data_IF_473406922833
#
_entry.id   IF_473406922833
#
_cell.length_a   1.000
_cell.length_b   1.000
_cell.length_c   1.000
_cell.angle_alpha   90.00
_cell.angle_beta   90.00
_cell.angle_gamma   90.00
#
_symmetry.space_group_name_H-M   'P 1'
#
loop_
_entity.id
_entity.type
_entity.pdbx_description
1 polymer ?
#
# COMPACT_ATOMS: atom_id res chain seq x y z
N UNK A 1 -42.95 -11.94 -10.89
CA UNK A 1 -41.37 -11.41 -11.29
C UNK A 1 -40.50 -10.93 -10.09
N UNK A 2 -39.67 -11.90 -9.52
CA UNK A 2 -38.61 -11.36 -8.78
C UNK A 2 -37.47 -10.53 -9.86
N UNK A 3 -37.40 -9.39 -9.69
CA UNK A 3 -36.33 -8.71 -10.00
C UNK A 3 -35.37 -8.77 -9.12
N UNK A 4 -34.04 -9.54 -9.86
CA UNK A 4 -33.36 -9.99 -8.55
C UNK A 4 -32.34 -8.71 -8.25
N UNK A 5 -32.57 -7.76 -7.31
CA UNK A 5 -32.21 -6.56 -7.53
C UNK A 5 -30.89 -6.87 -6.78
N UNK A 6 -30.82 -7.90 -5.78
CA UNK A 6 -29.23 -8.11 -5.44
C UNK A 6 -28.47 -8.79 -6.65
N UNK A 7 -29.10 -8.92 -7.50
CA UNK A 7 -28.06 -9.40 -8.71
C UNK A 7 -27.55 -8.54 -9.35
N UNK A 8 -28.22 -7.45 -9.70
CA UNK A 8 -28.37 -6.25 -10.50
C UNK A 8 -27.16 -5.19 -9.59
N UNK A 9 -27.41 -4.90 -8.26
CA UNK A 9 -27.45 -4.19 -7.66
C UNK A 9 -25.57 -5.02 -7.80
N UNK A 10 -24.95 -6.42 -7.04
CA UNK A 10 -23.57 -6.65 -7.75
C UNK A 10 -22.85 -6.47 -8.83
N UNK A 11 -23.72 -6.77 -10.07
CA UNK A 11 -23.28 -6.44 -11.48
C UNK A 11 -22.59 -5.00 -11.41
N UNK A 12 -23.55 -3.77 -11.37
CA UNK A 12 -22.67 -2.36 -11.30
C UNK A 12 -22.20 -2.09 -10.55
N UNK A 13 -22.16 -2.84 -8.93
CA UNK A 13 -20.78 -2.27 -8.13
C UNK A 13 -19.89 -3.06 -8.14
N UNK A 14 -19.43 -4.03 -9.17
CA UNK A 14 -18.27 -4.56 -9.70
C UNK A 14 -17.58 -4.06 -10.10
N UNK A 15 -18.08 -3.06 -11.15
CA UNK A 15 -17.48 -2.09 -12.08
C UNK A 15 -16.47 -0.98 -11.40
N UNK A 16 -16.75 -0.96 -10.64
CA UNK A 16 -15.83 0.36 -9.18
C UNK A 16 -14.53 -0.01 -9.06
N UNK A 17 -14.35 -1.85 -8.28
CA UNK A 17 -13.53 -2.26 -8.06
C UNK A 17 -12.49 -2.89 -9.53
N UNK A 18 -13.11 -2.71 -10.51
CA UNK A 18 -12.79 -3.34 -11.43
C UNK A 18 -11.80 -2.23 -12.49
N UNK A 19 -12.49 -0.90 -12.60
CA UNK A 19 -12.42 0.57 -12.97
C UNK A 19 -10.93 0.90 -11.99
N UNK A 20 -11.41 0.47 -10.36
CA UNK A 20 -9.68 0.92 -9.78
C UNK A 20 -8.66 0.41 -9.90
N UNK A 21 -8.90 -1.07 -10.08
CA UNK A 21 -8.04 -2.03 -10.21
C UNK A 21 -7.13 -1.73 -11.81
N UNK A 22 -7.96 -1.32 -12.74
CA UNK A 22 -7.71 -0.45 -14.06
C UNK A 22 -6.33 0.34 -14.01
N UNK A 23 -7.03 1.42 -13.09
CA UNK A 23 -6.46 2.90 -12.74
C UNK A 23 -5.18 2.71 -11.61
N UNK A 24 -5.31 1.94 -10.75
CA UNK A 24 -3.77 1.15 -10.26
C UNK A 24 -2.81 0.62 -11.38
N UNK A 25 -3.24 0.15 -12.06
CA UNK A 25 -2.16 -0.72 -13.20
C UNK A 25 -1.93 -0.22 -13.95
N UNK A 26 -2.70 1.52 -14.11
CA UNK A 26 -2.52 2.40 -15.84
C UNK A 26 -1.14 3.08 -15.75
N UNK A 27 -0.66 3.90 -16.46
CA UNK A 27 0.42 4.46 -16.64
C UNK A 27 -0.40 6.12 -17.17
N UNK A 28 1.02 7.01 -16.92
CA UNK A 28 0.60 8.36 -17.53
C UNK A 28 0.18 8.45 -19.39
N UNK A 29 -1.03 9.31 -19.28
CA UNK A 29 -1.83 9.51 -20.37
C UNK A 29 -2.97 8.71 -20.84
N UNK A 30 -2.71 7.34 -20.00
CA UNK A 30 -4.17 6.12 -20.26
C UNK A 30 -5.85 6.93 -18.98
N UNK A 31 -6.78 6.50 -19.55
CA UNK A 31 -8.27 6.94 -19.34
C UNK A 31 -8.90 5.63 -18.96
N UNK A 32 -9.19 5.44 -18.15
CA UNK A 32 -10.60 4.73 -17.64
C UNK A 32 -11.85 4.97 -17.88
N UNK A 33 -12.66 4.54 -17.95
CA UNK A 33 -13.99 4.50 -18.51
C UNK A 33 -14.96 4.22 -17.95
N UNK A 34 -15.98 4.08 -17.16
CA UNK A 34 -17.32 3.15 -16.50
C UNK A 34 -18.56 3.89 -17.22
N UNK A 35 -19.19 2.70 -18.41
CA UNK A 35 -20.38 2.53 -19.17
C UNK A 35 -20.13 3.15 -20.59
N UNK A 36 -19.30 3.47 -21.00
CA UNK A 36 -18.56 4.27 -22.15
C UNK A 36 -18.14 2.70 -22.90
N UNK A 37 -17.28 1.94 -22.85
CA UNK A 37 -16.59 1.17 -23.71
C UNK A 37 -16.68 -0.17 -22.70
N UNK A 38 -18.19 -0.55 -23.08
CA UNK A 38 -18.04 -2.16 -22.40
C UNK A 38 -18.68 -1.12 -20.65
N UNK A 39 -18.86 -2.27 -19.56
CA UNK A 39 -18.45 -1.70 -18.15
C UNK A 39 -17.85 -1.15 -17.96
N UNK A 40 -16.68 -1.55 -18.24
CA UNK A 40 -15.18 -0.67 -17.81
C UNK A 40 -14.18 -0.70 -19.38
N UNK A 41 -13.73 0.34 -19.45
CA UNK A 41 -13.17 0.74 -20.65
C UNK A 41 -11.57 1.51 -20.20
N UNK A 42 -10.85 0.94 -21.31
CA UNK A 42 -9.68 1.62 -21.20
C UNK A 42 -9.23 1.83 -22.46
N UNK A 43 -8.81 3.44 -22.22
CA UNK A 43 -7.69 3.81 -23.26
C UNK A 43 -6.60 4.22 -23.15
N UNK A 44 -5.80 3.33 -23.62
CA UNK A 44 -4.16 4.10 -23.28
C UNK A 44 -3.76 5.11 -24.74
N UNK A 45 -2.79 5.73 -24.26
CA UNK A 45 -1.91 6.50 -24.79
C UNK A 45 -1.67 6.47 -26.63
N UNK A 46 -1.28 5.02 -26.26
CA UNK A 46 -1.06 4.59 -27.86
C UNK A 46 -2.11 4.29 -28.63
N UNK A 47 -3.17 4.59 -28.20
CA UNK A 47 -4.68 4.70 -28.24
C UNK A 47 -4.92 2.94 -28.92
N UNK A 48 -4.66 2.09 -28.18
CA UNK A 48 -4.90 0.76 -27.70
C UNK A 48 -6.30 1.01 -26.95
N UNK A 49 -7.17 -0.03 -26.96
CA UNK A 49 -8.23 0.07 -26.41
C UNK A 49 -8.51 -1.31 -25.50
N UNK A 50 -9.21 -1.11 -24.29
CA UNK A 50 -9.56 -2.67 -23.57
C UNK A 50 -11.22 -2.19 -23.08
N UNK A 51 -12.34 -3.33 -23.89
CA UNK A 51 -13.50 -3.13 -23.86
C UNK A 51 -13.55 -4.30 -22.71
N UNK A 52 -14.25 -4.15 -21.79
CA UNK A 52 -14.59 -5.07 -20.80
C UNK A 52 -15.96 -5.04 -20.45
N UNK A 53 -16.43 -6.55 -20.60
CA UNK A 53 -17.89 -6.76 -20.02
C UNK A 53 -17.72 -7.76 -18.60
N UNK A 54 -18.10 -7.35 -17.44
CA UNK A 54 -18.50 -7.77 -15.95
C UNK A 54 -20.07 -8.55 -15.73
N UNK A 55 -19.44 -9.72 -15.57
CA UNK A 55 -21.03 -10.65 -15.15
C UNK A 55 -20.64 -11.13 -13.88
N UNK A 56 -21.81 -10.89 -13.29
CA UNK A 56 -21.88 -11.68 -11.58
C UNK A 56 -23.04 -12.25 -11.79
N UNK A 57 -22.61 -13.30 -10.62
CA UNK A 57 -23.62 -14.25 -10.33
C UNK A 57 -23.42 -14.72 -8.54
N UNK A 58 -24.45 -14.66 -7.87
CA UNK A 58 -24.41 -14.85 -6.67
C UNK A 58 -24.49 -16.35 -6.58
N UNK A 59 -24.89 -17.50 -7.40
CA UNK A 59 -24.48 -18.37 -7.23
C UNK A 59 -23.84 -19.29 -8.17
N UNK A 60 -23.03 -19.81 -8.23
CA UNK A 60 -22.65 -20.68 -9.80
C UNK A 60 -21.38 -19.83 -11.21
N UNK A 61 -21.46 -20.16 -12.09
CA UNK A 61 -20.27 -20.14 -13.41
C UNK A 61 -21.73 -18.75 -13.46
N UNK A 62 -21.49 -17.57 -13.92
CA UNK A 62 -22.01 -16.49 -14.80
C UNK A 62 -22.10 -16.74 -16.22
N UNK A 63 -20.87 -17.48 -16.69
CA UNK A 63 -20.45 -17.85 -18.44
C UNK A 63 -20.37 -19.22 -18.63
N UNK A 64 -21.74 -19.72 -18.47
CA UNK A 64 -21.79 -21.09 -19.10
C UNK A 64 -21.71 -21.05 -20.23
N UNK A 65 -22.10 -22.51 -21.19
CA UNK A 65 -22.37 -22.73 -22.78
C UNK A 65 -23.26 -22.42 -23.10
N UNK A 66 -24.14 -22.21 -21.98
CA UNK A 66 -26.14 -22.10 -22.35
C UNK A 66 -26.59 -20.27 -21.92
N UNK A 67 -25.77 -19.48 -21.24
CA UNK A 67 -25.55 -18.51 -20.86
C UNK A 67 -25.88 -17.57 -21.79
N UNK A 68 -27.21 -16.77 -21.66
CA UNK A 68 -27.67 -15.46 -22.33
C UNK A 68 -26.73 -14.41 -21.70
N UNK A 69 -26.09 -14.00 -21.03
CA UNK A 69 -24.99 -12.99 -20.73
C UNK A 69 -23.51 -13.67 -21.71
N UNK A 70 -23.00 -14.53 -21.44
CA UNK A 70 -22.16 -14.88 -22.56
C UNK A 70 -22.31 -14.83 -24.48
N UNK A 71 -23.32 -14.99 -24.38
CA UNK A 71 -23.38 -15.13 -25.55
C UNK A 71 -23.93 -13.34 -26.15
N UNK A 72 -24.53 -12.99 -25.44
CA UNK A 72 -24.83 -11.31 -25.37
C UNK A 72 -23.79 -10.65 -25.85
N UNK A 73 -22.80 -10.87 -25.10
CA UNK A 73 -21.34 -9.93 -24.70
C UNK A 73 -21.05 -10.53 -26.22
N UNK A 74 -20.85 -11.55 -26.64
CA UNK A 74 -20.19 -11.38 -28.22
C UNK A 74 -21.11 -10.97 -29.20
N UNK A 75 -22.66 -10.97 -28.94
CA UNK A 75 -23.41 -10.54 -30.08
C UNK A 75 -23.06 -8.52 -30.36
N UNK A 76 -23.19 -8.48 -28.79
CA UNK A 76 -22.07 -6.81 -28.73
C UNK A 76 -21.41 -6.59 -28.82
N UNK A 77 -20.21 -6.96 -28.68
CA UNK A 77 -18.51 -6.96 -29.51
C UNK A 77 -19.16 -6.76 -30.61
N UNK A 78 -19.24 -8.18 -31.49
CA UNK A 78 -19.39 -7.98 -32.87
C UNK A 78 -20.09 -6.90 -33.68
N UNK A 79 -21.35 -6.48 -32.91
CA UNK A 79 -21.93 -5.35 -33.61
C UNK A 79 -21.08 -4.13 -33.56
N UNK A 80 -20.49 -3.56 -32.04
CA UNK A 80 -19.67 -2.62 -32.29
C UNK A 80 -18.28 -2.24 -33.35
N UNK A 81 -18.06 -4.14 -33.74
CA UNK A 81 -16.95 -4.23 -34.65
C UNK A 81 -17.50 -3.40 -35.54
N UNK A 82 -18.77 -4.15 -36.04
CA UNK A 82 -19.69 -4.31 -37.07
C UNK A 82 -19.92 -2.62 -37.79
N UNK A 83 -20.56 -1.93 -36.61
CA UNK A 83 -20.23 -0.65 -36.82
C UNK A 83 -19.56 0.29 -37.00
N UNK A 84 -18.37 -0.01 -37.12
CA UNK A 84 -17.23 0.58 -36.72
C UNK A 84 -16.54 1.86 -35.06
N UNK A 85 -17.43 1.20 -34.20
CA UNK A 85 -17.53 1.96 -32.88
C UNK A 85 -16.14 1.48 -32.16
N UNK A 86 -15.91 -0.16 -32.08
CA UNK A 86 -14.51 -1.02 -31.89
C UNK A 86 -13.91 -1.52 -33.63
N UNK A 87 -12.45 -0.93 -33.66
CA UNK A 87 -11.52 -1.46 -34.19
C UNK A 87 -10.85 -2.82 -33.87
N UNK A 88 -11.12 -3.94 -34.08
CA UNK A 88 -10.39 -4.68 -33.03
C UNK A 88 -9.12 -5.23 -33.81
N UNK A 89 -8.15 -4.33 -34.77
CA UNK A 89 -6.54 -4.34 -34.56
C UNK A 89 -6.31 -3.93 -33.46
N UNK A 90 -6.73 -2.74 -32.86
CA UNK A 90 -6.39 -1.69 -31.60
C UNK A 90 -7.25 -2.67 -30.39
N UNK A 91 -8.09 -3.19 -30.19
CA UNK A 91 -8.92 -3.42 -29.32
C UNK A 91 -8.72 -4.85 -28.78
N UNK A 92 -8.61 -4.64 -27.02
CA UNK A 92 -8.84 -6.04 -26.32
C UNK A 92 -9.82 -6.04 -26.17
N UNK A 93 -10.88 -7.08 -26.31
CA UNK A 93 -12.17 -7.54 -25.56
C UNK A 93 -12.04 -8.38 -24.20
N UNK A 94 -12.50 -7.76 -22.93
CA UNK A 94 -11.99 -8.57 -21.68
C UNK A 94 -13.67 -8.97 -21.31
N UNK A 95 -13.73 -10.29 -21.23
CA UNK A 95 -14.62 -10.99 -20.27
C UNK A 95 -14.13 -11.21 -18.85
N UNK A 96 -14.66 -10.37 -18.09
CA UNK A 96 -14.66 -10.43 -16.06
C UNK A 96 -15.61 -11.15 -15.71
N UNK A 97 -15.22 -12.70 -14.80
CA UNK A 97 -16.34 -12.83 -14.34
C UNK A 97 -15.99 -13.20 -12.70
N UNK A 98 -16.85 -12.50 -12.14
CA UNK A 98 -16.69 -12.72 -10.25
C UNK A 98 -16.68 -14.17 -9.88
N UNK A 99 -17.03 -15.60 -10.37
CA UNK A 99 -16.99 -16.14 -10.24
C UNK A 99 -16.29 -17.53 -10.87
N UNK A 100 -15.53 -18.63 -10.62
CA UNK A 100 -15.12 -19.72 -11.92
C UNK A 100 -16.05 -20.75 -11.73
N UNK A 101 -16.13 -21.39 -12.67
CA UNK A 101 -16.45 -22.20 -13.36
C UNK A 101 -16.22 -23.42 -13.93
N UNK A 102 -16.46 -24.51 -14.22
CA UNK A 102 -16.21 -25.65 -15.63
C UNK A 102 -15.71 -24.68 -16.58
N UNK A 103 -14.54 -25.69 -17.19
CA UNK A 103 -14.06 -24.99 -18.32
C UNK A 103 -15.17 -25.13 -19.73
N UNK A 104 -15.42 -24.05 -20.38
CA UNK A 104 -16.23 -24.01 -21.30
C UNK A 104 -15.88 -23.48 -22.92
N UNK A 105 -16.89 -22.95 -23.66
CA UNK A 105 -16.98 -22.37 -24.81
C UNK A 105 -15.52 -20.72 -24.16
N UNK A 106 -16.16 -20.32 -23.46
CA UNK A 106 -15.41 -19.20 -23.04
C UNK A 106 -13.35 -19.43 -22.59
N UNK A 107 -13.76 -20.30 -22.15
CA UNK A 107 -12.27 -21.38 -21.88
C UNK A 107 -11.39 -21.60 -23.41
N UNK A 108 -12.24 -21.96 -24.48
CA UNK A 108 -11.92 -22.14 -25.48
C UNK A 108 -11.45 -21.01 -26.67
N UNK A 109 -12.49 -20.04 -26.38
CA UNK A 109 -12.32 -18.63 -26.98
C UNK A 109 -11.03 -18.14 -26.39
N UNK A 110 -10.84 -17.27 -24.92
CA UNK A 110 -9.66 -17.51 -24.42
C UNK A 110 -8.45 -17.88 -24.69
N UNK A 111 -7.75 -19.12 -25.56
CA UNK A 111 -7.20 -19.97 -25.92
C UNK A 111 -7.00 -19.37 -27.30
N UNK A 112 -7.75 -18.84 -28.17
CA UNK A 112 -7.91 -18.73 -29.44
C UNK A 112 -6.70 -17.12 -29.51
N UNK A 113 -5.27 -17.64 -29.78
CA UNK A 113 -4.81 -16.12 -29.80
C UNK A 113 -4.10 -15.60 -31.10
N UNK A 114 -4.65 -16.56 -32.26
CA UNK A 114 -4.67 -16.55 -34.05
C UNK A 114 -6.21 -16.71 -34.97
N UNK A 115 -6.35 -15.68 -35.46
CA UNK A 115 -7.28 -15.96 -36.39
C UNK A 115 -7.59 -17.37 -36.85
N UNK A 116 -7.11 -18.24 -37.07
CA UNK A 116 -7.03 -19.50 -37.85
C UNK A 116 -7.53 -20.65 -36.10
N UNK A 117 -7.01 -20.23 -34.75
CA UNK A 117 -7.82 -20.83 -33.40
C UNK A 117 -8.96 -20.22 -33.14
N UNK A 118 -9.19 -18.96 -33.51
CA UNK A 118 -10.25 -18.34 -33.32
C UNK A 118 -11.62 -18.86 -34.45
N UNK A 119 -10.98 -19.34 -35.63
CA UNK A 119 -12.43 -20.02 -36.55
C UNK A 119 -12.70 -21.02 -35.89
N UNK A 120 -11.69 -22.04 -35.65
CA UNK A 120 -11.64 -23.17 -35.25
C UNK A 120 -12.59 -23.47 -33.66
N UNK A 121 -12.52 -22.45 -32.99
CA UNK A 121 -12.99 -22.29 -31.45
C UNK A 121 -14.46 -21.92 -32.15
N UNK A 122 -14.58 -21.23 -32.78
CA UNK A 122 -16.30 -20.67 -33.12
C UNK A 122 -17.17 -21.68 -33.87
N UNK A 123 -16.37 -22.20 -34.23
CA UNK A 123 -16.68 -23.35 -35.64
C UNK A 123 -17.25 -24.84 -34.46
N UNK A 124 -16.64 -24.71 -33.59
CA UNK A 124 -16.36 -25.78 -32.48
C UNK A 124 -17.80 -25.45 -31.62
N UNK A 125 -17.64 -24.49 -31.33
CA UNK A 125 -18.80 -23.63 -30.43
C UNK A 125 -19.99 -23.26 -30.55
N UNK A 126 -20.36 -23.12 -32.30
CA UNK A 126 -21.68 -23.11 -32.76
C UNK A 126 -22.08 -24.49 -33.34
N UNK A 127 -21.31 -25.58 -33.51
CA UNK A 127 -21.69 -27.06 -33.61
C UNK A 127 -22.23 -27.75 -32.00
N UNK A 128 -21.69 -27.37 -31.26
CA UNK A 128 -22.23 -27.58 -29.74
C UNK A 128 -23.42 -26.83 -29.35
N UNK A 129 -23.80 -26.00 -30.13
CA UNK A 129 -25.18 -25.23 -29.44
C UNK A 129 -25.70 -25.32 -31.25
N UNK A 130 -25.74 -25.90 -32.46
CA UNK A 130 -26.26 -25.88 -33.20
C UNK A 130 -28.35 -26.36 -33.13
N UNK A 131 -28.18 -27.55 -32.18
CA UNK A 131 -29.54 -27.80 -32.03
C UNK A 131 -31.04 -26.93 -31.27
N UNK A 132 -29.75 -25.88 -30.72
CA UNK A 132 -30.49 -25.43 -29.38
C UNK A 132 -32.61 -24.59 -30.49
N UNK A 133 -33.20 -25.15 -29.41
CA UNK A 133 -34.69 -24.29 -29.76
C UNK A 133 -34.40 -22.83 -30.03
N UNK A 134 -35.36 -23.18 -31.02
CA UNK A 134 -35.65 -21.40 -31.63
C UNK A 134 -36.31 -20.32 -30.36
N UNK A 135 -36.44 -21.15 -29.77
CA UNK A 135 -37.71 -20.21 -28.38
C UNK A 135 -36.18 -19.90 -27.19
N UNK A 136 -34.99 -20.87 -26.80
CA UNK A 136 -34.19 -20.36 -26.07
C UNK A 136 -33.91 -19.25 -26.03
N UNK A 137 -33.37 -18.10 -24.84
CA UNK A 137 -32.83 -17.08 -25.08
C UNK A 137 -31.65 -16.78 -25.86
N UNK A 138 -30.89 -17.28 -26.24
CA UNK A 138 -29.62 -17.40 -26.32
C UNK A 138 -29.52 -17.76 -27.98
N UNK A 139 -30.67 -18.00 -28.67
CA UNK A 139 -30.59 -18.74 -30.13
C UNK A 139 -30.80 -17.19 -31.40
N UNK A 140 -31.12 -16.39 -30.81
CA UNK A 140 -31.12 -14.58 -31.53
C UNK A 140 -29.48 -14.43 -31.70
N UNK A 141 -28.93 -14.74 -30.19
CA UNK A 141 -27.43 -14.39 -29.98
C UNK A 141 -26.94 -15.37 -31.25
N UNK A 142 -26.69 -16.75 -31.14
CA UNK A 142 -26.09 -17.49 -32.25
C UNK A 142 -26.68 -18.01 -33.23
N UNK A 143 -28.05 -17.37 -33.49
CA UNK A 143 -27.62 -17.28 -35.13
C UNK A 143 -27.66 -15.85 -36.17
N UNK A 144 -27.60 -14.73 -34.94
CA UNK A 144 -26.74 -14.06 -35.30
C UNK A 144 -25.04 -14.01 -35.66
N UNK A 145 -24.14 -14.43 -34.76
CA UNK A 145 -23.00 -14.41 -34.51
C UNK A 145 -22.57 -15.59 -35.78
N UNK A 146 -23.24 -16.95 -35.95
CA UNK A 146 -22.96 -17.60 -37.40
C UNK A 146 -23.02 -16.80 -38.86
N UNK A 147 -24.05 -15.71 -39.32
CA UNK A 147 -24.01 -14.97 -39.66
C UNK A 147 -22.49 -14.15 -40.11
N UNK A 148 -22.26 -13.74 -39.07
CA UNK A 148 -21.09 -12.90 -38.93
C UNK A 148 -19.85 -13.46 -38.22
N UNK A 149 -19.20 -14.59 -38.55
CA UNK A 149 -18.27 -15.24 -37.92
C UNK A 149 -16.59 -14.69 -38.60
N UNK A 150 -16.97 -13.61 -39.56
CA UNK A 150 -15.48 -12.61 -39.93
C UNK A 150 -15.19 -12.07 -38.73
N UNK A 151 -16.26 -11.40 -38.39
CA UNK A 151 -16.07 -10.27 -37.17
C UNK A 151 -16.37 -10.93 -35.79
N UNK A 152 -16.55 -11.54 -35.40
CA UNK A 152 -16.91 -12.30 -34.47
C UNK A 152 -15.15 -13.04 -34.25
N UNK A 153 -14.51 -13.88 -35.46
CA UNK A 153 -13.21 -14.29 -35.41
C UNK A 153 -12.13 -13.32 -34.78
N UNK A 154 -12.26 -11.68 -34.98
CA UNK A 154 -11.58 -10.74 -35.01
C UNK A 154 -11.81 -10.49 -33.37
N UNK A 155 -13.12 -10.59 -33.03
CA UNK A 155 -13.08 -10.21 -31.66
C UNK A 155 -12.52 -11.67 -30.85
N UNK A 156 -13.08 -12.61 -31.23
CA UNK A 156 -12.19 -13.93 -30.52
C UNK A 156 -10.73 -13.71 -30.49
N UNK A 157 -10.24 -13.62 -31.59
CA UNK A 157 -8.63 -13.25 -31.61
C UNK A 157 -7.79 -12.72 -30.54
N UNK A 158 -8.87 -11.33 -30.32
CA UNK A 158 -8.59 -10.52 -29.28
C UNK A 158 -8.85 -10.47 -27.60
N UNK A 159 -9.42 -11.62 -27.74
CA UNK A 159 -10.39 -11.87 -26.27
C UNK A 159 -9.64 -12.73 -25.30
N UNK A 160 -9.91 -11.68 -24.08
CA UNK A 160 -9.43 -12.53 -23.13
C UNK A 160 -10.43 -12.42 -21.62
N UNK A 161 -10.39 -13.63 -21.25
CA UNK A 161 -10.99 -14.34 -20.14
C UNK A 161 -10.59 -14.24 -18.88
N UNK A 162 -11.02 -13.34 -17.72
CA UNK A 162 -10.21 -13.14 -16.52
C UNK A 162 -11.54 -13.34 -15.55
N UNK A 163 -10.66 -14.26 -14.51
CA UNK A 163 -11.91 -14.39 -13.30
C UNK A 163 -11.26 -13.99 -11.71
N UNK A 164 -11.87 -13.41 -11.17
CA UNK A 164 -11.83 -12.68 -10.09
C UNK A 164 -12.32 -13.37 -8.69
N UNK A 165 -12.22 -12.84 -7.69
CA UNK A 165 -12.55 -13.25 -6.42
C UNK A 165 -13.66 -13.01 -5.98
N UNK A 166 -14.95 -13.19 -6.67
CA UNK A 166 -16.03 -12.79 -6.03
C UNK A 166 -16.76 -11.06 -6.09
N UNK A 167 -16.01 -10.34 -5.88
CA UNK A 167 -15.80 -8.93 -5.37
C UNK A 167 -14.92 -7.67 -6.30
N UNK A 168 -13.93 -8.34 -6.78
CA UNK A 168 -12.61 -7.51 -7.55
C UNK A 168 -11.89 -6.97 -6.46
N UNK A 169 -12.38 -6.79 -4.96
CA UNK A 169 -11.67 -6.01 -3.88
C UNK A 169 -10.17 -7.34 -3.67
N UNK A 170 -10.20 -7.93 -3.79
CA UNK A 170 -8.68 -8.85 -3.69
C UNK A 170 -7.65 -8.26 -4.74
N UNK A 171 -7.99 -8.21 -5.93
CA UNK A 171 -6.98 -7.58 -6.71
C UNK A 171 -7.09 -6.38 -6.96
N UNK A 172 -7.60 -5.34 -6.27
CA UNK A 172 -7.48 -4.42 -5.46
C UNK A 172 -6.77 -4.06 -4.59
N UNK A 173 -6.74 -4.85 -3.06
CA UNK A 173 -5.29 -4.66 -2.47
C UNK A 173 -4.21 -5.31 -3.16
N UNK A 174 -3.67 -6.22 -4.06
CA UNK A 174 -2.73 -6.94 -4.36
C UNK A 174 -2.34 -5.77 -5.40
N UNK A 175 -2.92 -5.06 -5.93
CA UNK A 175 -2.46 -3.89 -7.03
C UNK A 175 -1.72 -2.94 -6.00
N UNK A 176 -2.69 -2.44 -4.58
CA UNK A 176 -2.58 -1.40 -4.05
C UNK A 176 -1.03 -1.90 -3.19
N UNK A 177 -0.55 -3.17 -2.77
CA UNK A 177 0.25 -3.34 -2.42
C UNK A 177 1.79 -3.19 -3.17
N UNK A 178 1.58 -3.36 -4.39
CA UNK A 178 2.16 -2.93 -5.82
C UNK A 178 2.95 -1.81 -5.45
N UNK A 179 2.30 -0.66 -4.75
CA UNK A 179 3.06 1.04 -4.27
C UNK A 179 3.70 1.39 -3.51
N UNK A 180 4.14 0.02 -3.15
CA UNK A 180 4.87 0.24 -1.63
C UNK A 180 4.93 0.62 -0.26
N UNK A 181 3.66 0.10 0.20
CA UNK A 181 2.44 0.13 1.50
C UNK A 181 2.81 -0.51 2.09
N UNK A 182 2.38 -0.29 3.24
CA UNK A 182 2.45 -1.51 4.61
C UNK A 182 1.45 -2.23 4.19
N UNK A 183 1.72 -3.06 4.81
CA UNK A 183 0.12 -4.08 4.53
C UNK A 183 -0.86 -3.70 5.27
N UNK A 184 -1.14 -3.14 6.65
CA UNK A 184 -1.64 -2.38 7.33
C UNK A 184 -2.35 -1.20 7.17
N UNK A 185 -2.03 -1.03 5.74
CA UNK A 185 -1.91 0.16 5.35
C UNK A 185 -3.01 0.26 3.92
N UNK A 186 -3.03 -1.29 3.64
CA UNK A 186 -3.96 -1.69 2.18
C UNK A 186 -5.72 -1.39 2.50
N UNK A 187 -6.00 -1.66 3.58
CA UNK A 187 -7.85 -1.72 4.07
C UNK A 187 -7.74 0.06 4.16
N UNK A 188 -6.89 1.15 4.61
CA UNK A 188 -6.98 2.08 4.67
C UNK A 188 -7.44 2.92 2.81
N UNK A 189 -6.25 2.78 2.30
CA UNK A 189 -6.11 2.93 1.00
C UNK A 189 -7.17 2.69 -0.19
N UNK A 190 -7.94 1.59 0.15
CA UNK A 190 -8.79 0.39 -0.64
C UNK A 190 -10.08 1.52 -0.20
N UNK A 191 -10.50 1.74 1.14
CA UNK A 191 -11.35 2.67 1.30
C UNK A 191 -11.67 3.49 1.09
N UNK A 192 -10.49 4.39 0.44
CA UNK A 192 -10.29 5.81 0.24
C UNK A 192 -10.28 6.20 -1.43
N UNK A 193 -9.66 5.68 -1.73
CA UNK A 193 -9.57 5.22 -3.02
C UNK A 193 -11.13 4.86 -3.84
N UNK A 194 -11.42 3.60 -3.44
CA UNK A 194 -13.06 3.76 -3.70
C UNK A 194 -13.82 4.76 -3.88
N UNK A 195 -13.76 5.52 -2.49
CA UNK A 195 -14.94 6.30 -2.26
C UNK A 195 -14.46 7.50 -3.09
N UNK A 196 -13.49 7.77 -2.99
CA UNK A 196 -13.12 9.26 -4.41
C UNK A 196 -13.46 8.40 -5.69
N UNK A 197 -13.07 7.57 -5.96
CA UNK A 197 -13.74 7.10 -7.50
C UNK A 197 -15.17 6.81 -7.73
N UNK A 198 -15.91 6.39 -6.61
CA UNK A 198 -17.77 6.58 -6.60
C UNK A 198 -17.98 7.69 -6.37
N UNK A 199 -17.44 9.01 -5.45
CA UNK A 199 -18.00 9.98 -5.64
C UNK A 199 -17.56 10.92 -7.03
N UNK A 200 -16.75 10.54 -7.48
CA UNK A 200 -16.16 11.43 -8.80
C UNK A 200 -17.36 10.61 -9.91
N UNK A 201 -17.21 9.83 -10.33
CA UNK A 201 -18.06 8.92 -11.24
C UNK A 201 -19.51 9.59 -11.19
N UNK A 202 -19.77 9.16 -10.00
CA UNK A 202 -21.84 9.82 -9.32
C UNK A 202 -21.57 11.25 -9.75
N UNK A 203 -20.68 12.49 -9.42
CA UNK A 203 -20.58 13.66 -10.36
C UNK A 203 -20.43 13.87 -11.30
N UNK A 204 -19.71 13.03 -12.34
CA UNK A 204 -19.98 13.20 -13.89
C UNK A 204 -21.02 12.25 -14.18
N UNK A 205 -21.83 11.54 -14.00
CA UNK A 205 -23.10 10.98 -14.29
C UNK A 205 -24.30 11.97 -14.02
N UNK A 206 -24.09 13.02 -13.12
CA UNK A 206 -25.36 13.74 -12.74
C UNK A 206 -25.52 14.82 -12.99
N UNK A 207 -24.16 15.26 -13.93
CA UNK A 207 -24.22 16.29 -15.07
C UNK A 207 -24.49 15.50 -16.58
N UNK A 208 -24.92 14.35 -16.59
CA UNK A 208 -24.65 13.80 -17.93
C UNK A 208 -23.38 13.81 -18.76
N UNK A 209 -22.39 14.02 -18.11
CA UNK A 209 -20.91 13.33 -18.68
C UNK A 209 -20.16 11.94 -18.81
N UNK A 210 -19.62 11.76 -19.27
CA UNK A 210 -19.49 10.70 -19.36
C UNK A 210 -18.23 10.12 -17.99
N UNK A 211 -18.36 9.24 -17.61
CA UNK A 211 -17.66 8.52 -16.16
C UNK A 211 -16.21 8.42 -16.91
N UNK A 212 -15.60 9.20 -17.26
CA UNK A 212 -14.19 8.65 -17.88
C UNK A 212 -13.60 9.46 -16.99
N UNK A 213 -12.03 8.93 -16.20
CA UNK A 213 -11.25 8.92 -15.28
C UNK A 213 -9.83 9.04 -16.22
N UNK A 214 -8.93 9.91 -15.86
CA UNK A 214 -7.99 10.19 -16.37
C UNK A 214 -6.36 9.90 -15.66
N UNK A 215 -5.89 8.99 -15.99
CA UNK A 215 -4.49 8.50 -15.06
C UNK A 215 -4.28 9.65 -14.24
N UNK A 216 -3.91 11.27 -14.73
CA UNK A 216 -3.99 12.25 -13.78
C UNK A 216 -4.61 12.94 -12.55
N UNK A 217 -6.27 13.11 -13.59
CA UNK A 217 -6.92 12.51 -12.32
C UNK A 217 -7.40 12.00 -10.97
N UNK A 218 -6.59 10.25 -11.32
CA UNK A 218 -6.53 9.43 -10.34
C UNK A 218 -5.28 9.79 -9.68
N UNK A 219 -4.10 10.03 -10.31
CA UNK A 219 -2.70 10.17 -9.44
C UNK A 219 -2.62 11.23 -9.17
N UNK A 220 -3.13 12.22 -8.63
CA UNK A 220 -3.26 14.02 -8.25
C UNK A 220 -4.01 13.50 -6.94
N UNK A 221 -5.09 12.44 -6.50
CA UNK A 221 -5.54 11.87 -5.79
C UNK A 221 -5.29 10.96 -5.12
N UNK A 222 -4.44 9.89 -5.67
CA UNK A 222 -4.12 8.42 -5.18
C UNK A 222 -2.81 8.80 -4.34
N UNK A 223 -1.77 9.95 -4.88
CA UNK A 223 -0.67 10.75 -4.41
C UNK A 223 -1.08 10.79 -2.89
N UNK A 224 -1.92 12.11 -2.56
CA UNK A 224 -1.92 12.41 -1.22
C UNK A 224 -2.29 11.35 0.32
N UNK A 225 -3.01 10.22 -0.74
CA UNK A 225 -3.18 8.85 0.29
C UNK A 225 -2.28 8.30 0.40
N UNK A 226 -1.58 7.96 -0.72
CA UNK A 226 -0.47 6.73 -0.74
C UNK A 226 0.76 7.70 0.01
N UNK A 227 1.31 8.96 0.07
CA UNK A 227 1.96 9.58 0.78
C UNK A 227 1.94 9.53 2.24
N UNK A 228 0.06 9.89 2.99
CA UNK A 228 0.05 9.54 4.28
C UNK A 228 0.12 7.61 4.37
N UNK A 229 -0.05 7.12 3.73
CA UNK A 229 0.12 5.62 3.90
C UNK A 229 1.61 5.00 3.95
N UNK A 230 2.30 5.52 3.26
CA UNK A 230 3.77 5.53 3.40
C UNK A 230 4.65 6.77 4.53
N UNK A 231 4.07 7.33 5.04
CA UNK A 231 4.59 8.18 6.19
C UNK A 231 4.63 6.85 7.22
N UNK A 232 6.02 6.43 7.28
CA UNK A 232 5.97 5.84 8.59
C UNK A 232 6.79 6.79 10.06
N UNK A 233 5.48 7.20 9.93
CA UNK A 233 5.37 7.35 11.58
C UNK A 233 6.59 7.04 12.51
N UNK A 234 6.95 7.83 13.26
CA UNK A 234 7.62 7.35 14.15
C UNK A 234 6.93 7.20 15.25
N UNK A 235 6.00 5.68 15.71
CA UNK A 235 4.98 5.19 16.43
C UNK A 235 5.77 5.27 17.98
N UNK A 236 5.23 5.98 18.63
CA UNK A 236 5.76 5.88 20.24
C UNK A 236 5.23 4.41 21.26
N UNK A 237 5.91 3.49 20.52
CA UNK A 237 5.82 2.19 20.98
C UNK A 237 5.61 1.76 22.33
N UNK A 238 6.96 2.72 23.44
CA UNK A 238 6.51 2.84 24.47
C UNK A 238 4.97 3.03 25.27
N UNK A 239 3.90 3.98 24.52
CA UNK A 239 2.97 3.64 24.84
C UNK A 239 2.14 2.73 24.91
N UNK A 240 2.48 1.58 24.08
CA UNK A 240 1.50 -0.22 24.44
C UNK A 240 2.57 -0.98 24.86
N UNK A 241 3.70 -0.73 24.97
CA UNK A 241 4.74 -1.37 25.61
C UNK A 241 5.28 -0.31 26.98
N UNK A 242 4.67 0.33 27.66
CA UNK A 242 5.59 1.22 28.59
C UNK A 242 6.22 -0.14 29.84
N UNK A 243 7.56 0.31 29.99
CA UNK A 243 8.20 0.03 30.86
C UNK A 243 7.52 -0.60 32.28
N UNK A 244 7.48 -1.04 33.09
CA UNK A 244 6.60 -1.27 34.19
C UNK A 244 7.61 -0.90 35.49
N UNK A 245 7.19 -1.01 36.76
CA UNK A 245 7.32 -0.16 38.00
C UNK A 245 8.53 -0.99 38.00
N UNK A 246 8.73 -2.52 37.71
CA UNK A 246 9.79 -3.84 38.51
C UNK A 246 10.75 -3.27 37.08
N UNK A 247 10.96 -2.90 35.88
CA UNK A 247 11.64 -2.42 35.26
C UNK A 247 12.58 -1.39 35.59
N UNK A 248 11.89 -0.39 36.29
CA UNK A 248 12.28 0.95 36.88
C UNK A 248 13.36 0.78 37.82
N UNK A 249 12.42 -0.03 39.00
CA UNK A 249 13.51 -0.47 40.04
C UNK A 249 14.50 -0.81 39.98
N UNK A 250 14.65 -1.99 39.07
CA UNK A 250 15.64 -2.90 38.70
C UNK A 250 16.71 -2.17 37.82
N UNK A 251 16.23 -1.35 36.90
CA UNK A 251 17.52 -0.64 36.19
C UNK A 251 17.86 0.78 37.52
N UNK A 252 17.57 1.19 38.29
CA UNK A 252 17.83 2.12 39.45
C UNK A 252 18.44 1.16 40.44
N UNK A 253 18.39 0.15 40.71
CA UNK A 253 19.46 -1.27 41.48
C UNK A 253 20.53 -1.12 40.98
N UNK A 254 20.28 -1.68 39.91
CA UNK A 254 21.35 -2.07 38.99
C UNK A 254 22.93 -1.30 38.92
N UNK A 255 22.44 0.15 38.73
CA UNK A 255 22.89 1.68 38.46
C UNK A 255 23.64 1.75 37.31
N UNK A 256 23.26 1.38 36.08
CA UNK A 256 23.71 1.41 34.92
C UNK A 256 25.20 2.25 34.86
N UNK A 257 25.89 2.49 33.70
CA UNK A 257 26.90 3.03 33.73
C UNK A 257 26.10 4.56 33.11
N UNK A 258 25.14 5.15 32.83
CA UNK A 258 24.43 6.04 32.43
C UNK A 258 24.07 6.66 33.94
N UNK A 259 23.16 6.33 34.45
CA UNK A 259 23.01 6.01 36.25
C UNK A 259 24.31 6.47 36.74
N UNK A 260 25.20 5.78 36.89
CA UNK A 260 26.67 6.16 37.38
C UNK A 260 27.06 7.67 36.76
N UNK A 261 27.38 7.85 35.61
CA UNK A 261 27.84 9.18 35.09
C UNK A 261 26.98 10.24 35.72
N UNK A 262 25.52 10.31 35.61
CA UNK A 262 24.29 10.92 36.14
C UNK A 262 24.84 11.71 37.78
N UNK A 263 24.91 10.67 38.40
CA UNK A 263 25.15 10.74 39.78
C UNK A 263 26.70 11.38 39.75
N UNK A 264 27.86 10.99 39.20
CA UNK A 264 28.96 12.25 39.22
C UNK A 264 28.79 13.43 38.49
N UNK A 265 27.43 13.94 38.18
CA UNK A 265 27.06 15.23 38.21
C UNK A 265 26.58 15.94 39.51
N UNK A 266 26.24 15.02 40.67
CA UNK A 266 25.25 15.07 41.42
C UNK A 266 23.90 15.43 40.96
N UNK A 267 23.58 14.70 39.73
CA UNK A 267 22.28 14.64 39.56
C UNK A 267 21.57 14.04 40.94
N UNK A 268 20.06 15.09 41.06
CA UNK A 268 19.07 14.13 41.91
C UNK A 268 18.42 13.35 41.55
N UNK A 269 17.50 12.44 42.68
CA UNK A 269 16.53 11.49 42.20
C UNK A 269 15.48 11.60 41.59
N UNK A 270 14.82 12.81 41.06
CA UNK A 270 13.87 13.05 40.15
C UNK A 270 14.72 13.09 38.93
N UNK A 271 15.87 13.52 38.36
CA UNK A 271 16.49 13.64 37.27
C UNK A 271 16.94 12.48 36.99
N UNK A 272 17.36 11.33 37.67
CA UNK A 272 17.27 9.99 37.88
C UNK A 272 16.42 8.98 37.31
N UNK A 273 15.33 9.70 38.01
CA UNK A 273 13.84 8.96 37.45
C UNK A 273 13.50 8.77 36.04
N UNK A 274 13.51 10.36 35.81
CA UNK A 274 13.42 10.95 34.76
C UNK A 274 14.16 10.21 33.00
N UNK A 275 15.69 9.73 33.78
CA UNK A 275 16.39 9.19 32.71
C UNK A 275 16.65 7.83 32.62
N UNK A 276 15.74 7.14 33.27
CA UNK A 276 15.36 5.80 33.88
C UNK A 276 14.33 6.11 32.75
N UNK A 277 12.88 6.98 32.84
CA UNK A 277 12.02 6.42 32.01
C UNK A 277 12.33 6.73 30.41
N UNK A 278 13.57 7.49 30.17
CA UNK A 278 13.63 8.12 29.00
C UNK A 278 14.67 6.64 28.52
N UNK A 279 15.57 6.53 29.19
CA UNK A 279 15.91 5.51 28.65
C UNK A 279 15.58 4.18 28.32
N UNK A 280 14.65 3.51 29.19
CA UNK A 280 13.65 2.19 28.83
C UNK A 280 12.75 2.44 27.66
N UNK A 281 12.60 4.00 27.62
CA UNK A 281 11.16 4.44 26.68
C UNK A 281 11.94 4.28 25.18
N UNK A 282 12.75 4.91 25.52
CA UNK A 282 13.77 5.08 23.92
C UNK A 282 14.49 3.53 23.36
N UNK A 283 14.89 2.89 24.55
CA UNK A 283 15.52 0.96 23.97
C UNK A 283 14.10 0.73 23.27
N UNK A 284 12.75 1.21 23.85
CA UNK A 284 12.01 0.10 23.41
C UNK A 284 11.32 0.38 22.03
N UNK A 285 11.16 1.81 21.95
CA UNK A 285 10.48 2.52 20.51
C UNK A 285 11.86 2.42 19.48
N UNK A 286 12.94 2.49 19.76
CA UNK A 286 14.38 2.31 18.44
C UNK A 286 14.40 0.64 17.96
N UNK A 287 14.23 -0.23 19.40
CA UNK A 287 14.31 -2.01 19.10
C UNK A 287 13.08 -1.85 17.86
N UNK A 288 11.57 -1.72 18.43
CA UNK A 288 10.46 -1.42 17.44
C UNK A 288 10.46 -0.66 16.02
N UNK A 289 11.22 0.20 16.44
CA UNK A 289 11.53 1.22 14.48
C UNK A 289 12.11 0.70 13.95
N UNK A 290 13.46 -0.67 14.16
CA UNK A 290 14.19 -1.69 13.52
C UNK A 290 13.23 -2.26 12.99
N UNK A 291 12.65 -3.63 13.75
CA UNK A 291 11.35 -4.31 13.50
C UNK A 291 10.79 -3.90 12.69
N UNK A 292 10.25 -3.01 12.45
CA UNK A 292 9.36 -2.70 11.64
C UNK A 292 9.62 -1.61 10.85
N UNK A 293 10.70 -1.73 10.20
CA UNK A 293 11.29 -0.90 9.62
C UNK A 293 10.76 0.86 9.11
N UNK A 294 10.70 0.80 9.99
CA UNK A 294 10.46 2.67 10.52
C UNK A 294 11.43 3.54 9.40
N UNK A 295 12.92 2.95 10.73
CA UNK A 295 14.16 3.14 10.06
C UNK A 295 15.00 2.43 9.61
N UNK A 296 16.09 2.65 9.09
CA UNK A 296 16.95 1.77 8.24
C UNK A 296 18.23 2.23 9.00
N UNK A 297 19.52 1.59 8.69
CA UNK A 297 20.61 1.44 9.73
C UNK A 297 21.28 2.93 9.69
N UNK A 298 21.66 3.48 8.01
CA UNK A 298 21.39 4.75 8.28
C UNK A 298 20.84 5.47 8.37
N UNK A 299 19.90 5.86 8.39
CA UNK A 299 18.93 6.93 8.91
C UNK A 299 19.20 6.54 10.65
N UNK A 300 19.59 5.28 11.64
CA UNK A 300 19.73 5.38 12.94
C UNK A 300 21.31 5.97 12.83
N UNK A 301 22.07 5.69 12.10
CA UNK A 301 23.72 6.25 12.35
C UNK A 301 23.78 7.68 11.72
N UNK A 302 22.96 8.36 11.39
CA UNK A 302 22.59 9.50 11.16
C UNK A 302 22.07 10.12 12.28
N UNK A 303 21.13 9.80 13.05
CA UNK A 303 20.62 10.26 13.94
C UNK A 303 21.65 10.28 14.84
N UNK A 304 22.39 9.20 15.74
CA UNK A 304 23.40 9.20 16.47
C UNK A 304 24.58 10.30 15.97
N UNK A 305 24.86 10.00 14.86
CA UNK A 305 26.37 10.85 14.19
C UNK A 305 25.42 12.31 15.26
N UNK A 306 24.28 12.67 14.48
CA UNK A 306 23.95 14.55 15.08
C UNK A 306 23.67 14.36 16.29
N UNK A 307 23.82 13.84 17.19
CA UNK A 307 23.48 13.54 18.63
C UNK A 307 24.89 13.71 19.10
N UNK A 308 26.01 12.80 18.73
CA UNK A 308 27.23 13.05 18.91
C UNK A 308 27.80 14.55 18.60
N UNK A 309 27.36 14.95 17.49
CA UNK A 309 28.18 15.92 17.00
C UNK A 309 28.10 17.11 17.94
N UNK A 310 27.10 17.20 18.47
CA UNK A 310 25.81 18.26 19.62
C UNK A 310 26.72 17.91 20.86
N UNK A 311 26.85 16.44 20.98
CA UNK A 311 27.32 16.81 22.59
C UNK A 311 28.91 17.34 22.69
N UNK A 312 29.31 16.87 21.49
CA UNK A 312 31.22 17.60 21.50
C UNK A 312 30.90 18.83 20.85
N UNK A 313 29.83 19.72 20.70
CA UNK A 313 30.11 21.12 20.45
C UNK A 313 29.47 21.78 21.81
N UNK A 314 28.78 21.27 22.29
CA UNK A 314 28.47 21.24 23.98
C UNK A 314 29.28 21.33 24.80
N UNK A 315 30.05 20.31 25.42
CA UNK A 315 30.95 19.92 25.98
C UNK A 315 32.33 21.28 25.91
N UNK A 316 32.30 21.32 24.15
CA UNK A 316 33.83 22.06 24.29
C UNK A 316 32.67 23.16 24.28
N UNK A 317 32.56 23.83 23.82
CA UNK A 317 31.35 25.21 24.22
C UNK A 317 31.56 25.68 25.81
N UNK A 318 31.25 24.70 27.10
CA UNK A 318 31.02 24.50 28.08
C UNK A 318 32.20 24.80 28.79
N UNK A 319 33.38 23.95 27.58
CA UNK A 319 34.78 23.93 28.70
C UNK A 319 35.98 25.46 28.22
N UNK A 320 35.35 26.08 27.11
CA UNK A 320 35.74 27.47 26.49
C UNK A 320 35.36 28.40 27.53
N UNK A 321 33.75 28.53 28.06
CA UNK A 321 33.12 29.89 28.12
C UNK A 321 33.16 29.65 30.13
N UNK A 322 32.79 28.60 30.62
CA UNK A 322 32.78 28.21 31.89
C UNK A 322 34.13 27.67 32.57
N UNK A 323 35.29 27.64 31.75
CA UNK A 323 36.56 26.83 32.63
C UNK A 323 36.53 27.38 33.83
N UNK A 324 35.88 28.10 34.63
CA UNK A 324 36.46 28.53 36.33
C UNK A 324 35.35 27.43 36.89
N UNK A 325 34.15 26.72 36.77
CA UNK A 325 33.27 26.11 36.88
C UNK A 325 34.09 24.60 37.22
N UNK A 326 33.42 24.09 38.78
CA UNK A 326 33.89 22.88 38.90
C UNK A 326 33.39 22.02 37.88
N UNK A 327 34.36 20.88 37.78
CA UNK A 327 33.96 19.93 36.61
C UNK A 327 32.38 19.45 36.83
N UNK A 328 31.86 19.13 38.30
CA UNK A 328 30.25 18.65 38.26
C UNK A 328 29.08 19.48 37.09
N UNK A 329 29.75 21.07 38.00
CA UNK A 329 28.68 21.81 37.05
C UNK A 329 28.78 21.84 35.77
N UNK A 330 30.24 21.50 34.96
CA UNK A 330 30.40 21.66 33.89
C UNK A 330 29.56 20.90 32.80
N UNK A 331 29.57 19.36 33.91
CA UNK A 331 29.15 18.06 33.14
C UNK A 331 27.47 18.34 33.18
N UNK A 332 26.85 19.48 34.28
CA UNK A 332 25.60 19.40 34.47
C UNK A 332 25.07 20.80 32.40
N UNK A 333 25.74 21.36 32.83
CA UNK A 333 25.38 22.00 32.23
C UNK A 333 25.96 21.24 30.09
N UNK A 334 26.37 20.59 29.82
CA UNK A 334 26.12 19.76 28.63
C UNK A 334 25.24 18.91 29.05
N UNK A 335 25.13 18.23 30.31
CA UNK A 335 23.79 17.49 29.53
C UNK A 335 22.49 17.89 29.55
N UNK A 336 22.06 19.34 30.54
CA UNK A 336 20.97 20.21 30.29
C UNK A 336 20.90 20.67 28.95
N UNK A 337 22.23 20.64 28.15
CA UNK A 337 21.67 21.23 26.81
C UNK A 337 21.51 19.95 25.82
N UNK A 338 21.72 19.07 26.29
CA UNK A 338 21.50 17.25 25.49
C UNK A 338 20.02 17.28 25.71
N UNK A 339 19.61 17.18 27.32
CA UNK A 339 18.07 16.96 27.25
C UNK A 339 17.38 18.21 26.57
N UNK A 340 17.80 19.42 26.43
CA UNK A 340 16.55 20.16 25.98
C UNK A 340 16.72 20.05 24.19
N UNK A 341 17.27 19.14 23.29
CA UNK A 341 18.03 19.43 22.36
C UNK A 341 16.67 19.03 21.62
N UNK A 342 15.91 19.20 20.65
CA UNK A 342 14.55 18.81 19.62
C UNK A 342 15.46 18.10 18.06
N UNK A 343 15.35 17.26 17.81
CA UNK A 343 15.65 16.90 16.73
C UNK A 343 15.15 15.76 16.04
N UNK A 344 14.55 16.17 14.42
CA UNK A 344 13.81 15.91 13.38
C UNK A 344 14.80 14.27 12.99
N UNK A 345 13.89 13.05 13.35
CA UNK A 345 14.49 11.49 12.43
C UNK A 345 13.70 11.52 11.19
N UNK A 346 14.04 11.75 10.29
CA UNK A 346 13.19 11.57 8.54
C UNK A 346 12.00 12.59 8.66
N UNK A 347 12.27 13.38 9.11
CA UNK A 347 11.86 14.48 9.11
C UNK A 347 10.78 15.26 9.99
N UNK A 348 10.45 13.71 10.53
CA UNK A 348 9.53 13.76 12.11
C UNK A 348 10.20 13.85 13.20
N UNK A 349 8.97 14.42 13.66
CA UNK A 349 9.26 14.46 15.30
C UNK A 349 9.50 13.34 15.89
N UNK A 350 10.12 13.32 16.27
CA UNK A 350 10.35 11.86 17.33
C UNK A 350 9.60 11.99 18.38
N UNK A 351 8.90 10.73 19.37
CA UNK A 351 8.45 10.71 21.06
C UNK A 351 9.41 11.39 22.07
N UNK A 352 8.43 11.99 22.51
CA UNK A 352 9.42 12.99 23.73
C UNK A 352 10.43 12.78 24.43
N UNK A 353 10.65 11.39 24.85
CA UNK A 353 11.74 10.71 25.64
C UNK A 353 12.80 9.88 24.55
N UNK A 354 12.77 9.94 23.53
CA UNK A 354 13.50 9.65 22.32
C UNK A 354 15.11 10.13 22.21
N UNK A 355 15.09 11.27 22.24
CA UNK A 355 16.66 12.80 21.94
C UNK A 355 17.30 11.93 23.74
N UNK A 356 16.72 12.47 24.89
CA UNK A 356 16.54 12.20 25.86
C UNK A 356 17.74 10.64 26.11
N UNK A 357 16.70 10.27 26.13
CA UNK A 357 17.05 8.48 26.05
C UNK A 357 18.20 7.73 25.18
N UNK A 358 18.06 8.11 24.28
CA UNK A 358 19.31 8.05 22.92
C UNK A 358 20.47 8.59 23.57
N UNK A 359 20.49 9.52 24.31
CA UNK A 359 21.81 10.14 24.90
C UNK A 359 22.02 9.26 26.19
N UNK A 360 21.41 8.60 26.89
CA UNK A 360 21.48 7.76 27.80
C UNK A 360 22.30 6.52 27.16
N UNK A 361 21.50 6.14 25.97
CA UNK A 361 22.39 4.92 25.47
C UNK A 361 23.66 4.78 25.33
N UNK A 362 24.19 5.99 24.63
CA UNK A 362 25.24 6.45 24.23
C UNK A 362 26.22 6.58 25.54
N UNK A 363 25.82 7.01 26.69
CA UNK A 363 26.78 7.48 27.92
C UNK A 363 27.01 5.98 28.28
N UNK A 364 25.50 5.40 28.32
CA UNK A 364 25.83 3.89 28.97
C UNK A 364 26.85 2.55 28.25
N UNK A 365 27.17 2.77 26.88
CA UNK A 365 27.64 3.00 25.85
C UNK A 365 29.26 3.20 25.99
N UNK A 366 29.42 4.38 26.97
CA UNK A 366 30.47 5.08 27.10
C UNK A 366 31.05 5.60 25.65
N UNK A 367 30.36 6.02 24.70
CA UNK A 367 30.32 6.93 23.33
C UNK A 367 31.11 8.19 23.80
N UNK A 368 29.96 8.48 24.60
CA UNK A 368 30.06 10.29 25.64
C UNK A 368 30.00 9.88 26.87
N UNK A 369 30.40 11.14 27.72
CA UNK A 369 29.87 10.96 29.31
C UNK A 369 29.83 12.27 29.17
N UNK A 370 29.44 12.78 30.52
CA UNK A 370 28.91 14.28 31.29
C UNK A 370 29.78 15.17 31.60
N UNK A 371 30.68 14.05 33.02
CA UNK A 371 31.73 14.69 33.58
C UNK A 371 32.94 14.85 32.94
N UNK A 372 33.95 15.82 32.91
CA UNK A 372 34.67 16.12 31.80
C UNK A 372 36.01 14.93 32.16
N UNK A 373 36.22 14.08 33.44
CA UNK A 373 36.89 13.19 33.82
C UNK A 373 36.15 12.17 32.92
N UNK A 374 35.27 11.72 32.53
CA UNK A 374 34.04 10.63 32.46
C UNK A 374 35.06 9.67 31.74
N UNK A 375 35.98 9.83 30.93
CA UNK A 375 36.96 8.64 30.44
C UNK A 375 37.68 8.24 31.30
N UNK A 376 38.22 8.63 32.15
CA UNK A 376 38.74 8.06 33.44
C UNK A 376 38.45 7.50 34.40
N UNK A 377 37.41 7.96 34.80
CA UNK A 377 36.51 7.83 35.94
C UNK A 377 35.33 6.54 35.58
N UNK A 378 35.16 6.41 34.32
CA UNK A 378 34.39 5.36 34.03
C UNK A 378 35.28 3.89 33.05
N UNK A 379 36.35 4.00 33.18
CA UNK A 379 37.11 3.00 32.08
C UNK A 379 36.58 1.85 33.23
N UNK A 380 36.23 0.71 32.37
CA UNK A 380 36.40 -0.77 32.80
C UNK A 380 38.09 -0.78 32.92
N UNK A 381 37.83 -1.14 34.57
CA UNK A 381 39.35 -1.79 35.07
C UNK A 381 39.87 -3.15 34.20
N UNK A 382 40.73 -2.64 33.34
CA UNK A 382 41.38 -4.03 32.99
C UNK A 382 42.01 -5.13 34.29
N UNK A 383 41.14 -5.78 34.70
CA UNK A 383 41.84 -7.02 35.39
C UNK A 383 43.14 -7.31 35.63
N UNK A 384 44.02 -6.86 36.10
CA UNK A 384 45.26 -6.94 35.98
C UNK A 384 45.60 -8.98 36.06
N UNK A 385 46.23 -9.09 34.71
CA UNK A 385 46.57 -10.38 35.16
C UNK A 385 47.80 -10.37 35.83
N UNK A 386 47.80 -11.19 37.04
CA UNK A 386 48.61 -11.34 38.07
C UNK A 386 48.13 -12.53 38.39
N UNK A 387 49.13 -13.60 37.89
CA UNK A 387 49.66 -15.24 38.46
C UNK A 387 49.09 -16.22 38.89
#
# INVERSE_FOLDING_TARGET
MGTNAPGQLLGFSLQFPRALWHLLTSGPGDKISLEVLGDVGVAKEDQSKLAEEDKSSQNGNPVTDLSSDLWKTFYNWTNQVISGELDPANTVFMLYANKKGRKGIVDSFNRAITKTDADAAIQTALLKVKKIDSKHEIFKHVDFLSKHTSELSSVVEKFEFVTGSGTGLKEVEKAILTKHVGVNQVDYLKQRLLGWLFEDVMAKLAVKQQAVITWEEFDKNATKFLESARKRELIDFALEFPPNEEDTKKQKLQRPLYIQQLEAIDSDDDEIQDAVTAFLRAKVNRQMWIENELIDEDVALDFEGKLMSFWRNSEKEVRITHSALPDVSKGQLVYLACMKRQLLIKNQEPPIYTIAGSYHLMSNGLSLGWHPNWKTSFKPLNKAEDE
#
